data_IF_665425927109
#
_entry.id   IF_665425927109
#
_cell.length_a   1.000
_cell.length_b   1.000
_cell.length_c   1.000
_cell.angle_alpha   90.00
_cell.angle_beta   90.00
_cell.angle_gamma   90.00
#
_symmetry.space_group_name_H-M   'P 1'
#
loop_
_entity.id
_entity.type
_entity.pdbx_description
1 polymer ?
#
# COMPACT_ATOMS: atom_id res chain seq x y z
N UNK A 1 24.42 -49.64 14.44
CA UNK A 1 23.59 -49.69 12.48
C UNK A 1 22.12 -48.65 13.02
N UNK A 2 21.35 -49.45 13.13
CA UNK A 2 19.70 -49.14 13.67
C UNK A 2 20.01 -47.63 14.16
N UNK A 3 20.70 -47.67 15.56
CA UNK A 3 20.06 -46.15 16.18
C UNK A 3 20.77 -45.33 15.42
N UNK A 4 21.79 -44.95 14.95
CA UNK A 4 22.29 -44.03 13.96
C UNK A 4 21.85 -43.98 12.90
N UNK A 5 21.24 -44.29 12.49
CA UNK A 5 20.07 -44.22 11.37
C UNK A 5 18.90 -42.97 11.97
N UNK A 6 18.59 -44.22 12.97
CA UNK A 6 17.35 -42.96 13.62
C UNK A 6 17.80 -41.96 13.99
N UNK A 7 18.92 -41.64 14.46
CA UNK A 7 19.71 -40.15 15.14
C UNK A 7 19.63 -39.35 13.66
N UNK A 8 20.39 -40.02 12.61
CA UNK A 8 20.61 -39.00 11.03
C UNK A 8 18.94 -38.36 10.75
N UNK A 9 18.01 -39.08 10.71
CA UNK A 9 16.85 -39.05 10.08
C UNK A 9 16.33 -37.83 11.38
N UNK A 10 16.16 -38.14 12.51
CA UNK A 10 15.84 -37.21 13.52
C UNK A 10 16.30 -35.99 13.46
N UNK A 11 17.78 -35.36 13.28
CA UNK A 11 18.66 -34.56 12.77
C UNK A 11 18.01 -33.89 11.26
N UNK A 12 17.77 -34.33 10.76
CA UNK A 12 17.23 -34.30 8.63
C UNK A 12 15.87 -33.61 9.34
N UNK A 13 15.24 -33.94 10.28
CA UNK A 13 13.58 -33.44 10.51
C UNK A 13 14.03 -32.19 11.28
N UNK A 14 14.66 -32.54 12.40
CA UNK A 14 15.04 -30.54 12.73
C UNK A 14 15.54 -29.88 11.53
N UNK A 15 16.42 -30.10 10.84
CA UNK A 15 16.74 -29.18 10.04
C UNK A 15 15.41 -28.40 9.54
N UNK A 16 14.77 -29.31 8.78
CA UNK A 16 13.32 -29.12 8.06
C UNK A 16 12.71 -28.58 8.68
N UNK A 17 12.43 -28.56 10.11
CA UNK A 17 11.76 -27.90 11.05
C UNK A 17 12.03 -26.59 11.05
N UNK A 18 13.43 -25.86 11.49
CA UNK A 18 14.05 -24.87 11.36
C UNK A 18 13.84 -24.07 10.44
N UNK A 19 14.01 -25.01 9.34
CA UNK A 19 13.73 -23.95 7.73
C UNK A 19 12.10 -23.33 7.94
N UNK A 20 11.11 -24.39 8.57
CA UNK A 20 10.21 -24.14 8.50
C UNK A 20 9.63 -23.18 9.31
N UNK A 21 10.09 -22.88 10.70
CA UNK A 21 9.93 -22.09 11.51
C UNK A 21 10.28 -20.56 10.72
N UNK A 22 11.81 -20.88 10.20
CA UNK A 22 12.53 -19.41 9.53
C UNK A 22 11.42 -18.92 8.43
N UNK A 23 11.00 -19.70 7.86
CA UNK A 23 9.88 -19.04 6.70
C UNK A 23 8.59 -18.30 7.43
N UNK A 24 8.19 -19.20 8.11
CA UNK A 24 6.68 -19.17 9.33
C UNK A 24 7.39 -17.52 9.49
N UNK A 25 8.20 -17.42 10.39
CA UNK A 25 8.78 -15.87 11.17
C UNK A 25 8.98 -14.86 10.08
N UNK A 26 9.80 -15.43 9.06
CA UNK A 26 9.34 -14.05 7.46
C UNK A 26 8.32 -13.61 7.26
N UNK A 27 7.05 -14.63 6.95
CA UNK A 27 6.39 -14.52 6.53
C UNK A 27 5.53 -13.30 7.88
N UNK A 28 5.24 -14.08 8.96
CA UNK A 28 4.79 -13.53 9.99
C UNK A 28 4.97 -11.79 10.18
N UNK A 29 6.44 -11.62 10.03
CA UNK A 29 7.07 -10.37 10.46
C UNK A 29 6.37 -9.38 9.16
N UNK A 30 6.49 -10.21 7.47
CA UNK A 30 6.06 -9.61 6.47
C UNK A 30 4.76 -8.80 7.00
N UNK A 31 3.96 -9.68 7.00
CA UNK A 31 2.52 -9.53 7.37
C UNK A 31 2.24 -8.84 8.17
N UNK A 32 2.84 -8.40 9.43
CA UNK A 32 3.27 -7.02 10.05
C UNK A 32 3.05 -6.44 9.69
N UNK A 33 4.55 -6.00 9.10
CA UNK A 33 4.84 -4.86 8.30
C UNK A 33 3.82 -3.99 7.32
N UNK A 34 3.12 -5.27 6.71
CA UNK A 34 2.00 -4.55 5.73
C UNK A 34 1.10 -3.90 6.25
N UNK A 35 0.34 -4.51 7.38
CA UNK A 35 -0.34 -4.36 8.05
C UNK A 35 -0.47 -2.51 9.03
N UNK A 36 0.84 -2.73 9.53
CA UNK A 36 1.03 -1.28 10.10
C UNK A 36 1.50 -0.36 8.49
N UNK A 37 1.76 -0.41 7.08
CA UNK A 37 1.46 -0.06 6.34
C UNK A 37 0.56 0.76 6.17
N UNK A 38 -0.31 -0.59 6.22
CA UNK A 38 -1.54 -0.27 5.69
C UNK A 38 -2.61 0.56 6.76
N UNK A 39 -2.53 1.07 8.21
CA UNK A 39 -2.74 1.91 9.41
C UNK A 39 -1.89 3.22 9.00
N UNK A 40 -0.67 3.65 8.16
CA UNK A 40 -0.25 4.68 8.11
C UNK A 40 -1.16 5.40 6.91
N UNK A 41 -1.48 4.66 6.41
CA UNK A 41 -2.62 5.50 4.91
C UNK A 41 -3.83 6.40 5.73
N UNK A 42 -4.48 7.48 4.91
CA UNK A 42 -5.07 7.54 5.34
C UNK A 42 -6.70 7.52 4.87
N UNK A 43 -6.83 6.19 5.60
CA UNK A 43 -7.95 5.48 5.23
C UNK A 43 -8.53 4.89 6.39
N UNK A 44 -9.92 5.10 6.76
CA UNK A 44 -10.57 4.44 8.03
C UNK A 44 -10.24 2.85 8.14
N UNK A 45 -9.56 2.74 9.21
CA UNK A 45 -8.87 1.41 9.65
C UNK A 45 -9.82 0.35 9.09
N UNK A 46 -10.92 0.22 9.79
CA UNK A 46 -12.63 -0.52 9.08
C UNK A 46 -11.90 -1.25 8.01
N UNK A 47 -11.89 -0.28 6.73
CA UNK A 47 -11.41 -0.52 5.26
C UNK A 47 -9.84 -1.13 4.90
N UNK A 48 -9.27 -0.88 5.83
CA UNK A 48 -7.52 -1.20 5.37
C UNK A 48 -7.59 -2.09 5.96
N UNK A 49 -7.82 -3.45 6.94
CA UNK A 49 -8.16 -4.32 7.53
C UNK A 49 -8.31 -5.30 6.99
N UNK A 50 -9.37 -5.11 5.53
CA UNK A 50 -9.53 -6.15 4.17
C UNK A 50 -8.83 -5.80 3.39
N UNK A 51 -8.10 -4.92 3.12
CA UNK A 51 -7.19 -5.25 1.61
C UNK A 51 -6.34 -6.29 1.66
N UNK A 52 -6.24 -6.29 0.57
CA UNK A 52 -5.30 -7.41 0.36
C UNK A 52 -3.58 -6.88 0.11
N UNK A 53 -2.65 -7.60 0.18
CA UNK A 53 -1.38 -6.92 -0.06
C UNK A 53 -0.79 -6.34 -1.32
N UNK A 54 -1.58 -6.52 -2.11
CA UNK A 54 -1.19 -6.20 -3.64
C UNK A 54 -2.20 -4.92 -3.63
N UNK A 55 -3.23 -4.99 -2.89
CA UNK A 55 -4.14 -3.17 -2.83
C UNK A 55 -3.35 -2.30 -1.97
N UNK A 56 -2.74 -2.86 -0.76
CA UNK A 56 -1.80 -1.85 0.22
C UNK A 56 -0.80 -1.54 -0.48
N UNK A 57 0.12 -2.12 -1.35
CA UNK A 57 1.32 -1.92 -2.23
C UNK A 57 1.07 -0.67 -3.52
N UNK A 58 0.17 -0.75 -3.87
CA UNK A 58 -0.68 0.31 -5.11
C UNK A 58 -0.89 1.14 -4.24
N UNK A 59 -1.76 1.30 -3.69
CA UNK A 59 -2.68 2.59 -2.69
C UNK A 59 -1.19 2.80 -1.97
N UNK A 60 -0.16 2.67 -1.26
CA UNK A 60 1.05 3.17 -0.42
C UNK A 60 1.37 4.00 -1.90
N UNK A 61 1.81 3.59 -2.88
CA UNK A 61 2.62 3.83 -3.95
C UNK A 61 1.91 5.15 -4.67
N UNK A 62 0.95 4.68 -4.76
CA UNK A 62 -0.39 6.14 -5.15
C UNK A 62 -0.05 7.05 -4.44
N UNK A 63 -0.40 6.74 -2.83
CA UNK A 63 -0.32 7.95 -2.08
C UNK A 63 1.29 8.78 -1.99
N UNK A 64 2.12 8.09 -2.39
CA UNK A 64 3.31 8.82 -2.30
C UNK A 64 3.12 9.86 -3.27
N UNK A 65 3.63 9.06 -4.36
CA UNK A 65 3.06 9.77 -5.74
C UNK A 65 2.42 11.22 -5.83
N UNK A 66 0.95 11.19 -5.22
CA UNK A 66 0.39 12.01 -4.93
C UNK A 66 0.66 13.42 -3.95
N UNK A 67 1.60 12.47 -3.06
CA UNK A 67 2.61 13.30 -2.41
C UNK A 67 3.30 14.14 -2.71
N UNK A 68 4.30 13.43 -3.48
CA UNK A 68 5.54 13.56 -4.24
C UNK A 68 5.21 14.58 -5.46
N UNK A 69 4.12 14.35 -5.86
CA UNK A 69 3.33 15.24 -7.21
C UNK A 69 2.66 16.48 -6.53
N UNK A 70 2.38 16.49 -5.15
CA UNK A 70 1.45 17.56 -4.50
C UNK A 70 2.94 18.25 -4.33
N UNK A 71 3.91 18.21 -3.82
CA UNK A 71 5.27 18.91 -4.01
C UNK A 71 5.12 20.48 -5.03
N UNK A 72 4.76 19.41 -6.41
CA UNK A 72 5.01 20.08 -7.52
C UNK A 72 3.90 20.21 -8.82
N UNK A 73 2.83 19.60 -8.13
CA UNK A 73 1.72 19.90 -8.29
C UNK A 73 0.86 21.24 -7.58
N UNK A 74 1.25 20.95 -6.01
CA UNK A 74 1.12 22.86 -5.74
C UNK A 74 1.04 23.95 -6.78
N UNK A 75 2.37 23.50 -7.56
CA UNK A 75 2.88 24.55 -8.66
C UNK A 75 1.93 24.50 -9.54
N UNK A 76 1.78 23.09 -10.78
CA UNK A 76 0.98 23.25 -11.47
C UNK A 76 -0.65 23.24 -11.50
N UNK A 77 -1.12 23.10 -10.00
CA UNK A 77 -2.92 22.45 -10.01
C UNK A 77 -2.83 24.31 -9.47
N UNK A 78 -1.81 25.14 -8.62
CA UNK A 78 -2.20 26.09 -8.44
C UNK A 78 -1.94 27.02 -9.94
N UNK A 79 -1.55 26.64 -11.13
CA UNK A 79 -1.43 27.16 -12.32
C UNK A 79 -2.55 26.56 -13.01
N UNK A 80 -2.71 25.38 -13.07
CA UNK A 80 -3.81 24.77 -13.71
C UNK A 80 -5.43 25.42 -12.95
N UNK A 81 -5.80 25.11 -11.72
CA UNK A 81 -7.02 25.97 -11.21
C UNK A 81 -7.30 27.03 -11.31
N UNK A 82 -6.10 28.07 -11.35
CA UNK A 82 -6.33 29.60 -11.49
C UNK A 82 -6.85 29.40 -12.71
N UNK A 83 -6.71 28.93 -14.08
CA UNK A 83 -7.14 28.73 -15.07
C UNK A 83 -8.35 28.18 -15.02
N UNK A 84 -8.69 27.28 -14.80
CA UNK A 84 -9.72 26.60 -14.67
C UNK A 84 -10.72 27.05 -14.09
N UNK A 85 -10.72 27.63 -13.03
CA UNK A 85 -11.62 28.62 -12.00
C UNK A 85 -12.29 30.18 -12.58
N UNK A 86 -11.23 30.53 -13.35
CA UNK A 86 -11.40 31.71 -14.77
C UNK A 86 -12.43 31.33 -15.38
N UNK A 87 -11.86 29.72 -16.11
CA UNK A 87 -12.53 29.53 -17.36
C UNK A 87 -14.24 28.98 -16.86
N UNK A 88 -14.24 28.50 -15.73
CA UNK A 88 -15.47 28.18 -15.09
C UNK A 88 -16.31 29.50 -14.99
N UNK A 89 -15.50 30.65 -14.29
CA UNK A 89 -16.74 31.37 -13.78
C UNK A 89 -16.92 32.31 -14.73
N UNK A 90 -15.95 32.27 -16.11
CA UNK A 90 -16.59 32.99 -17.16
C UNK A 90 -17.56 31.94 -18.28
N UNK A 91 -17.92 30.92 -17.86
CA UNK A 91 -18.98 30.06 -18.43
C UNK A 91 -20.11 29.92 -17.71
N UNK A 92 -19.94 30.14 -16.76
CA UNK A 92 -22.07 30.19 -15.62
C UNK A 92 -22.37 31.43 -16.52
N UNK A 93 -22.16 32.55 -16.85
CA UNK A 93 -22.79 33.84 -17.29
C UNK A 93 -23.44 34.01 -18.29
N UNK A 94 -23.09 32.85 -19.34
CA UNK A 94 -23.84 32.40 -20.81
C UNK A 94 -24.73 31.48 -20.80
N UNK A 95 -25.41 31.19 -20.15
CA UNK A 95 -26.70 30.21 -19.63
C UNK A 95 -27.75 30.75 -19.51
N UNK A 96 -28.01 31.99 -18.87
CA UNK A 96 -29.03 33.06 -17.86
C UNK A 96 -28.96 34.07 -19.34
N UNK A 97 -28.94 34.05 -20.78
CA UNK A 97 -29.43 34.78 -21.57
C UNK A 97 -30.11 33.75 -23.03
N UNK A 98 -30.40 32.72 -22.65
CA UNK A 98 -31.20 32.06 -23.43
C UNK A 98 -32.40 31.50 -22.53
N UNK A 99 -33.02 31.82 -21.50
CA UNK A 99 -35.02 32.13 -21.76
C UNK A 99 -34.85 33.31 -20.87
#
# INVERSE_FOLDING_TARGET
MISYIVYLSRLQALRKEKSRDAARSRRGKENFEFYELAKMLPLPGAITSQLDKASIIRLTISYLKMRDFGGDVCKLFCDALSTLYSDICNRETTVRALF
#
